data_IF_827724485737
#
_entry.id   IF_827724485737
#
_cell.length_a   1.000
_cell.length_b   1.000
_cell.length_c   1.000
_cell.angle_alpha   90.00
_cell.angle_beta   90.00
_cell.angle_gamma   90.00
#
_symmetry.space_group_name_H-M   'P 1'
#
loop_
_entity.id
_entity.type
_entity.pdbx_description
1 polymer ?
#
# COMPACT_ATOMS: atom_id res chain seq x y z
N UNK A 1 7.01 -0.14 -9.52
CA UNK A 1 5.68 0.92 -9.89
C UNK A 1 4.06 0.67 -10.41
N UNK A 2 3.34 0.92 -10.54
CA UNK A 2 1.71 0.30 -10.18
C UNK A 2 1.71 -0.82 -11.52
N UNK A 3 2.16 -0.52 -12.38
CA UNK A 3 2.54 -1.54 -13.88
C UNK A 3 2.67 -2.42 -13.08
N UNK A 4 4.03 -3.10 -12.53
CA UNK A 4 4.21 -4.00 -12.18
C UNK A 4 3.28 -4.94 -11.07
N UNK A 5 2.87 -4.10 -9.93
CA UNK A 5 2.00 -4.47 -9.00
C UNK A 5 0.43 -5.06 -9.90
N UNK A 6 0.19 -4.27 -10.82
CA UNK A 6 -1.02 -4.68 -11.20
C UNK A 6 -1.35 -5.42 -12.09
N UNK A 7 0.15 -5.86 -12.68
CA UNK A 7 -0.42 -7.40 -13.73
C UNK A 7 0.18 -8.93 -12.65
N UNK A 8 0.62 -8.34 -11.61
CA UNK A 8 -0.05 -9.56 -10.79
C UNK A 8 -1.30 -10.11 -9.69
N UNK A 9 -1.96 -8.67 -9.80
CA UNK A 9 -3.22 -8.61 -9.37
C UNK A 9 -4.06 -10.59 -9.69
N UNK A 10 -4.04 -10.19 -11.25
CA UNK A 10 -5.27 -11.61 -11.13
C UNK A 10 -4.89 -13.11 -10.89
N UNK A 11 -3.24 -13.06 -11.12
CA UNK A 11 -2.43 -14.30 -10.61
C UNK A 11 -3.31 -15.57 -10.00
N UNK A 12 -3.62 -14.80 -8.42
CA UNK A 12 -4.62 -16.07 -7.14
C UNK A 12 -5.91 -15.63 -7.74
N UNK A 13 -7.03 -15.06 -8.44
CA UNK A 13 -8.29 -15.07 -9.01
C UNK A 13 -8.56 -16.26 -10.13
N UNK A 14 -7.04 -16.09 -10.88
CA UNK A 14 -7.31 -17.27 -11.93
C UNK A 14 -6.88 -18.29 -12.02
N UNK A 15 -6.15 -18.69 -10.87
CA UNK A 15 -5.50 -20.16 -10.65
C UNK A 15 -4.32 -20.10 -11.07
N UNK A 16 -3.32 -18.97 -10.90
CA UNK A 16 -1.98 -19.00 -11.66
C UNK A 16 -1.34 -18.17 -10.65
N UNK A 17 -1.60 -18.72 -9.41
CA UNK A 17 -0.66 -18.28 -8.07
C UNK A 17 0.96 -18.27 -8.77
N UNK A 18 1.03 -19.45 -9.21
CA UNK A 18 2.41 -19.65 -9.59
C UNK A 18 3.38 -18.85 -10.11
N UNK A 19 2.60 -18.00 -11.04
CA UNK A 19 3.11 -16.97 -11.73
C UNK A 19 3.43 -15.64 -10.73
N UNK A 20 3.52 -15.68 -9.53
CA UNK A 20 3.37 -15.04 -8.53
C UNK A 20 4.80 -15.48 -7.82
N UNK A 21 5.28 -15.96 -8.57
CA UNK A 21 7.07 -16.68 -7.65
C UNK A 21 8.13 -15.83 -8.21
N UNK A 22 7.79 -15.15 -9.87
CA UNK A 22 9.20 -14.63 -10.01
C UNK A 22 8.69 -12.95 -9.87
N UNK A 23 7.44 -12.64 -9.65
CA UNK A 23 8.07 -11.46 -8.92
C UNK A 23 8.40 -11.48 -6.99
N UNK A 24 8.10 -12.85 -6.67
CA UNK A 24 8.62 -12.89 -5.02
C UNK A 24 10.22 -13.31 -5.09
N UNK A 25 10.58 -13.83 -6.30
CA UNK A 25 12.15 -13.76 -6.19
C UNK A 25 12.65 -12.45 -6.50
N UNK A 26 12.26 -11.22 -7.53
CA UNK A 26 12.28 -10.13 -7.91
C UNK A 26 12.36 -9.58 -6.50
N UNK A 27 11.57 -9.37 -5.24
CA UNK A 27 11.73 -8.77 -4.70
C UNK A 27 12.72 -9.50 -3.42
N UNK A 28 12.95 -10.61 -3.13
CA UNK A 28 13.78 -10.84 -2.69
C UNK A 28 15.42 -10.32 -2.86
N UNK A 29 15.55 -10.01 -4.05
CA UNK A 29 16.55 -9.34 -4.82
C UNK A 29 16.72 -7.76 -4.06
N UNK A 30 15.23 -7.34 -3.85
CA UNK A 30 15.85 -5.42 -3.57
C UNK A 30 15.37 -5.75 -2.08
N UNK A 31 15.47 -6.71 -1.00
CA UNK A 31 15.73 -6.45 0.33
C UNK A 31 16.53 -6.16 0.86
N UNK A 32 18.39 -6.58 0.74
CA UNK A 32 19.27 -6.22 1.25
C UNK A 32 19.58 -4.94 0.58
N UNK A 33 20.01 -4.66 -0.39
CA UNK A 33 19.71 -3.30 -1.09
C UNK A 33 18.82 -1.98 -0.42
N UNK A 34 17.24 -2.42 -0.19
CA UNK A 34 16.20 -1.87 0.72
C UNK A 34 16.53 -1.50 1.83
N UNK A 35 17.43 -2.61 2.55
CA UNK A 35 17.41 -2.27 3.87
C UNK A 35 19.02 -1.24 4.26
N UNK A 36 19.74 -1.29 2.98
CA UNK A 36 20.64 0.61 3.32
C UNK A 36 19.95 1.45 2.93
N UNK A 37 19.21 1.46 2.19
CA UNK A 37 18.33 2.58 1.73
C UNK A 37 16.81 3.27 2.76
N UNK A 38 16.71 2.05 3.65
CA UNK A 38 15.51 2.20 4.67
C UNK A 38 16.69 2.89 5.74
N UNK A 39 17.96 2.50 6.04
CA UNK A 39 18.30 2.77 7.09
C UNK A 39 19.48 4.18 6.66
N UNK A 40 19.61 4.30 5.81
CA UNK A 40 20.52 5.38 5.06
C UNK A 40 19.16 7.12 4.77
N UNK A 41 18.25 7.04 4.16
CA UNK A 41 16.99 8.15 4.58
C UNK A 41 16.52 8.07 5.30
N UNK A 42 15.87 6.95 6.00
CA UNK A 42 14.56 6.99 7.47
C UNK A 42 15.42 6.98 8.15
N UNK A 43 16.41 6.56 8.36
CA UNK A 43 17.32 6.16 9.77
C UNK A 43 15.91 4.85 10.30
N UNK A 44 15.32 3.58 9.35
CA UNK A 44 14.68 2.93 9.40
C UNK A 44 15.30 1.42 9.63
N UNK A 45 14.81 0.39 10.62
CA UNK A 45 15.07 -1.11 9.89
C UNK A 45 14.52 -1.58 8.82
N UNK A 46 14.52 -2.86 8.79
CA UNK A 46 13.88 -3.35 7.80
C UNK A 46 14.24 -2.56 6.50
N UNK A 47 13.28 -3.11 5.17
CA UNK A 47 13.23 -2.77 4.04
C UNK A 47 12.13 -1.92 3.32
N UNK A 48 13.00 -1.25 2.29
CA UNK A 48 12.08 -0.33 1.29
C UNK A 48 12.58 -0.51 0.03
N UNK A 49 11.44 -0.18 -1.09
CA UNK A 49 12.23 0.44 -2.39
C UNK A 49 11.30 1.68 -2.70
N UNK A 50 12.40 2.18 -3.78
CA UNK A 50 11.42 3.50 -4.23
C UNK A 50 10.93 2.95 -5.61
N UNK A 51 9.85 3.71 -6.16
CA UNK A 51 9.30 3.47 -7.85
C UNK A 51 9.99 2.97 -8.98
N UNK A 52 11.45 3.31 -8.61
CA UNK A 52 12.74 2.62 -10.05
C UNK A 52 13.24 1.41 -9.73
N UNK A 53 12.83 0.38 -8.32
CA UNK A 53 13.15 -0.83 -8.14
C UNK A 53 13.65 -1.73 -9.56
N UNK A 54 14.72 -2.17 -9.64
CA UNK A 54 15.09 -2.84 -11.08
C UNK A 54 15.75 -4.11 -10.45
N UNK A 55 16.53 -4.89 -11.64
CA UNK A 55 17.21 -6.38 -11.58
C UNK A 55 18.53 -6.21 -11.14
N UNK A 56 18.78 -4.69 -10.62
CA UNK A 56 20.31 -4.60 -10.58
C UNK A 56 19.97 -4.14 -8.94
N UNK A 57 18.77 -4.50 -8.23
CA UNK A 57 18.66 -3.88 -6.98
C UNK A 57 18.81 -2.28 -6.27
N UNK A 58 18.12 -1.73 -7.51
CA UNK A 58 18.00 0.00 -7.03
C UNK A 58 16.93 -0.12 -6.44
N UNK A 59 17.39 0.68 -5.10
CA UNK A 59 15.68 1.08 -4.15
C UNK A 59 15.60 2.33 -3.95
N UNK A 60 16.68 2.99 -4.01
CA UNK A 60 16.38 4.16 -3.90
C UNK A 60 15.40 5.27 -4.39
N UNK A 61 15.55 6.86 -3.97
CA UNK A 61 14.47 7.73 -4.69
C UNK A 61 15.34 8.04 -5.80
N UNK A 62 15.03 8.28 -7.16
CA UNK A 62 15.76 9.04 -8.34
C UNK A 62 16.10 10.29 -7.94
N UNK A 63 17.27 11.05 -8.26
CA UNK A 63 17.61 12.47 -8.64
C UNK A 63 16.33 12.91 -9.03
N UNK A 64 15.56 13.64 -8.63
CA UNK A 64 14.28 14.81 -9.70
C UNK A 64 13.96 16.18 -8.82
N UNK A 65 13.98 16.51 -8.72
CA UNK A 65 12.71 17.83 -8.68
C UNK A 65 11.23 18.07 -8.04
N UNK A 66 11.14 16.84 -8.91
CA UNK A 66 9.36 16.31 -8.89
C UNK A 66 9.45 15.29 -7.61
N UNK A 67 9.24 15.70 -6.78
CA UNK A 67 9.21 15.02 -5.36
C UNK A 67 7.95 14.03 -5.57
N UNK A 68 6.88 14.64 -5.65
CA UNK A 68 5.82 13.98 -5.84
C UNK A 68 5.51 12.58 -6.40
N UNK A 69 6.38 12.71 -7.98
CA UNK A 69 6.34 11.46 -8.78
C UNK A 69 7.99 10.91 -8.12
N UNK A 70 8.86 11.03 -7.74
CA UNK A 70 9.72 10.52 -6.96
C UNK A 70 10.08 9.89 -5.56
N UNK A 71 9.49 10.45 -5.11
CA UNK A 71 9.37 10.36 -3.36
C UNK A 71 8.08 9.13 -2.82
N UNK A 72 8.37 8.02 -2.94
CA UNK A 72 7.39 6.66 -2.87
C UNK A 72 8.08 5.94 -1.76
N UNK A 73 8.48 5.34 -0.82
CA UNK A 73 9.27 4.99 0.04
C UNK A 73 7.84 3.66 0.58
N UNK A 74 6.91 4.04 0.35
CA UNK A 74 5.77 2.94 0.27
C UNK A 74 5.66 1.94 -0.95
N UNK A 75 6.18 1.96 -1.87
CA UNK A 75 6.46 0.83 -2.91
C UNK A 75 7.31 -0.30 -2.84
N UNK A 76 8.29 -0.55 -2.01
CA UNK A 76 8.88 -1.43 -1.45
C UNK A 76 7.46 -2.42 -0.32
N UNK A 77 6.91 -2.09 0.35
CA UNK A 77 6.00 -2.85 1.61
C UNK A 77 4.66 -3.01 0.33
N UNK A 78 4.01 -1.85 -0.97
CA UNK A 78 3.30 -2.68 -1.45
C UNK A 78 3.70 -3.25 -2.21
N UNK A 79 4.85 -3.90 -2.51
CA UNK A 79 5.47 -5.33 -3.32
C UNK A 79 5.46 -6.19 -2.15
N UNK A 80 5.77 -6.10 -1.24
CA UNK A 80 5.54 -7.14 -0.12
C UNK A 80 3.92 -7.38 0.25
N UNK A 81 3.13 -7.06 -0.10
CA UNK A 81 1.57 -7.31 0.13
C UNK A 81 1.57 -8.70 -1.19
N UNK A 82 2.03 -8.42 -1.88
CA UNK A 82 1.80 -9.97 -2.60
C UNK A 82 2.35 -10.75 -2.24
N UNK A 83 3.40 -11.30 -1.59
CA UNK A 83 3.85 -12.45 -1.10
C UNK A 83 2.98 -12.64 0.27
N UNK A 84 2.22 -11.90 0.81
CA UNK A 84 0.56 -12.26 1.89
C UNK A 84 -0.19 -12.61 0.37
N UNK A 85 -0.53 -12.12 -0.45
CA UNK A 85 -1.74 -12.73 -1.57
C UNK A 85 -1.37 -14.13 -1.91
N UNK A 86 0.30 -14.23 -1.97
CA UNK A 86 0.47 -15.59 -2.97
C UNK A 86 -0.39 -16.97 -1.47
N UNK A 87 0.21 -16.48 -0.15
CA UNK A 87 -0.37 -17.20 0.74
C UNK A 87 -1.54 -16.84 1.09
N UNK A 88 -2.59 -16.19 0.99
CA UNK A 88 -3.44 -16.10 0.79
C UNK A 88 -4.69 -16.92 0.40
N UNK A 89 -3.85 -17.00 -1.23
CA UNK A 89 -4.24 -18.14 -2.39
C UNK A 89 -4.15 -19.08 -2.05
N UNK A 90 -3.12 -19.42 -1.84
CA UNK A 90 -2.35 -21.02 -2.07
C UNK A 90 -2.62 -21.61 -0.82
N UNK A 91 -2.67 -21.07 0.45
CA UNK A 91 -2.55 -21.31 1.96
C UNK A 91 -1.13 -22.28 1.91
N UNK A 92 -0.15 -22.09 1.39
CA UNK A 92 1.10 -22.60 1.73
C UNK A 92 2.01 -22.36 2.43
N UNK A 93 1.53 -22.79 3.75
CA UNK A 93 2.18 -22.61 5.11
C UNK A 93 4.18 -22.82 5.08
N UNK A 94 4.33 -23.81 4.27
CA UNK A 94 5.49 -24.50 4.00
C UNK A 94 6.43 -22.51 3.42
N UNK A 95 5.53 -22.58 2.51
CA UNK A 95 6.19 -21.04 1.59
C UNK A 95 6.18 -20.04 2.23
N UNK A 96 5.41 -19.37 3.30
CA UNK A 96 5.03 -18.78 4.48
C UNK A 96 6.06 -18.66 5.42
N UNK A 97 6.45 -19.62 5.99
CA UNK A 97 7.61 -20.01 6.84
C UNK A 97 9.04 -19.82 6.09
N UNK A 98 9.12 -20.05 5.33
CA UNK A 98 10.48 -20.19 4.47
C UNK A 98 11.27 -19.16 4.27
N UNK A 99 10.14 -18.53 3.35
CA UNK A 99 10.15 -17.27 2.56
C UNK A 99 9.27 -16.49 2.64
N UNK A 100 7.93 -16.15 3.03
CA UNK A 100 7.10 -15.01 3.30
C UNK A 100 6.61 -14.13 3.84
N UNK A 101 7.37 -14.87 5.07
CA UNK A 101 7.19 -13.96 6.51
C UNK A 101 8.05 -13.42 6.72
N UNK A 102 9.53 -13.45 6.65
CA UNK A 102 10.64 -12.73 6.05
C UNK A 102 10.50 -11.42 5.60
N UNK A 103 9.95 -11.37 4.76
CA UNK A 103 9.68 -10.43 3.67
C UNK A 103 8.93 -9.57 3.89
N UNK A 104 7.54 -10.19 4.61
CA UNK A 104 6.54 -8.92 5.48
C UNK A 104 7.04 -8.41 6.33
N UNK A 105 7.68 -9.23 7.48
CA UNK A 105 7.46 -8.58 8.82
C UNK A 105 8.81 -7.51 8.62
N UNK A 106 9.51 -7.66 7.73
CA UNK A 106 11.14 -6.50 7.48
C UNK A 106 10.14 -5.42 6.99
N UNK A 107 9.26 -5.72 5.71
CA UNK A 107 8.68 -4.83 5.34
C UNK A 107 7.97 -3.93 6.61
N UNK A 108 7.37 -4.71 7.35
CA UNK A 108 5.96 -3.98 7.86
C UNK A 108 7.00 -3.59 9.63
N UNK A 109 8.23 -3.94 10.09
CA UNK A 109 9.36 -2.92 10.79
C UNK A 109 9.75 -1.91 10.28
N UNK A 110 9.64 -1.50 8.45
CA UNK A 110 10.36 -0.65 7.86
C UNK A 110 9.15 0.64 8.18
N UNK A 111 7.42 -0.13 8.07
CA UNK A 111 6.39 0.24 7.87
C UNK A 111 6.40 1.29 9.10
N UNK A 112 6.31 0.64 10.68
CA UNK A 112 6.25 1.21 11.66
C UNK A 112 7.47 2.39 12.06
N UNK A 113 8.77 1.99 11.80
CA UNK A 113 9.85 2.87 12.18
C UNK A 113 9.62 3.95 11.18
N UNK A 114 8.79 4.12 10.14
CA UNK A 114 8.97 5.30 9.28
C UNK A 114 7.98 5.67 9.42
N UNK A 115 6.78 5.68 10.56
CA UNK A 115 6.27 6.90 11.32
C UNK A 115 6.66 7.91 12.14
N UNK A 116 5.66 9.20 12.08
CA UNK A 116 5.81 9.82 13.23
C UNK A 116 4.85 10.02 14.44
N UNK A 117 5.19 9.74 15.61
CA UNK A 117 4.25 9.51 16.35
C UNK A 117 3.46 11.62 16.94
N UNK A 118 2.30 11.83 16.49
CA UNK A 118 1.76 12.93 17.16
C UNK A 118 1.85 13.47 18.21
N UNK A 119 1.99 14.65 19.07
CA UNK A 119 1.59 14.70 20.68
C UNK A 119 0.26 14.22 20.81
N UNK A 120 -0.50 14.07 19.77
CA UNK A 120 -2.16 13.59 20.67
C UNK A 120 -1.88 12.04 20.61
N UNK A 121 -1.07 11.85 20.38
CA UNK A 121 -0.53 9.92 20.68
C UNK A 121 -0.90 9.31 19.15
N UNK A 122 -1.59 9.53 18.02
CA UNK A 122 -1.78 9.21 16.86
C UNK A 122 -0.34 8.81 15.95
N UNK A 123 -0.37 8.44 15.10
CA UNK A 123 0.79 8.25 14.15
C UNK A 123 0.19 8.87 12.64
N UNK A 124 1.87 9.21 12.06
CA UNK A 124 1.43 9.20 10.79
C UNK A 124 2.73 8.98 9.92
N UNK A 125 2.47 9.45 8.86
CA UNK A 125 3.46 9.12 7.70
C UNK A 125 3.49 10.56 7.13
N UNK A 126 5.26 10.87 7.48
CA UNK A 126 5.61 12.14 7.14
C UNK A 126 7.31 12.34 7.12
N UNK A 127 7.69 12.85 5.49
CA UNK A 127 6.82 13.54 4.19
C UNK A 127 6.30 12.03 4.15
N UNK A 128 4.86 12.44 3.32
CA UNK A 128 4.59 11.71 2.46
C UNK A 128 3.67 12.35 1.06
N UNK A 129 3.71 11.46 -0.21
CA UNK A 129 2.54 11.80 -1.11
C UNK A 129 1.99 10.81 -1.48
N UNK A 130 1.41 11.47 -2.57
CA UNK A 130 -0.09 10.31 -3.10
C UNK A 130 0.80 10.72 -5.04
N UNK A 131 1.20 9.68 -5.33
CA UNK A 131 1.98 9.98 -6.57
C UNK A 131 1.16 9.68 -7.68
N UNK A 132 1.40 10.81 -9.01
CA UNK A 132 2.55 10.75 -9.11
C UNK A 132 2.36 12.48 -8.89
N UNK A 133 1.31 13.44 -8.38
CA UNK A 133 1.06 14.81 -8.18
C UNK A 133 0.76 15.13 -6.87
N UNK A 134 0.50 16.55 -6.72
CA UNK A 134 0.21 16.95 -5.54
C UNK A 134 1.28 17.54 -4.42
N UNK A 135 0.82 18.07 -3.29
CA UNK A 135 2.27 17.99 -2.30
C UNK A 135 2.88 17.14 -1.81
N UNK A 136 3.84 17.50 -1.16
CA UNK A 136 3.92 16.82 0.17
C UNK A 136 3.48 16.92 1.15
N UNK A 137 2.93 16.10 1.86
CA UNK A 137 2.27 16.17 2.74
C UNK A 137 2.83 14.80 4.07
N UNK A 138 1.84 15.07 4.82
CA UNK A 138 2.13 14.78 6.38
C UNK A 138 0.77 13.47 6.88
N UNK A 139 0.58 12.71 5.68
CA UNK A 139 -0.39 11.80 5.89
C UNK A 139 -1.54 11.45 4.51
N UNK A 140 -0.57 10.97 3.82
CA UNK A 140 -1.43 10.81 2.18
C UNK A 140 -1.98 9.53 2.84
N UNK A 141 -3.17 9.71 2.05
CA UNK A 141 -4.69 8.64 2.32
C UNK A 141 -3.85 7.33 1.91
N UNK A 142 -3.09 7.40 0.74
CA UNK A 142 -2.26 6.24 -0.07
C UNK A 142 -1.48 5.63 0.62
N UNK A 143 -0.54 6.46 1.37
CA UNK A 143 0.95 5.99 2.68
C UNK A 143 -0.25 5.30 3.54
N UNK A 144 -1.17 5.91 4.54
CA UNK A 144 -1.54 5.29 5.25
C UNK A 144 -2.06 3.47 5.15
N UNK A 145 -2.55 3.92 4.02
CA UNK A 145 -3.19 2.36 3.30
C UNK A 145 -2.62 1.44 2.96
N UNK A 146 -1.58 1.61 2.34
CA UNK A 146 -0.53 0.68 2.13
C UNK A 146 0.13 -0.02 3.68
N UNK A 147 0.50 1.27 4.72
CA UNK A 147 1.16 0.37 6.03
C UNK A 147 -0.20 -0.10 6.77
N UNK A 148 -1.05 0.25 6.72
CA UNK A 148 -2.18 -0.95 7.43
C UNK A 148 -2.32 -2.08 6.77
N UNK A 149 -2.14 -2.14 5.18
CA UNK A 149 -2.38 -3.76 4.72
C UNK A 149 -0.89 -4.28 5.26
N UNK A 150 0.10 -3.87 5.22
CA UNK A 150 1.63 -4.45 5.79
C UNK A 150 1.22 -4.52 6.96
N UNK A 151 0.81 -4.22 7.79
CA UNK A 151 0.57 -4.26 9.14
C UNK A 151 -0.25 -5.43 9.44
N UNK A 152 -1.37 -5.61 8.60
CA UNK A 152 -2.58 -6.49 9.06
C UNK A 152 -1.78 -8.02 8.63
N UNK A 153 -1.17 -8.07 7.22
CA UNK A 153 0.02 -9.18 6.62
C UNK A 153 0.68 -9.22 7.42
N UNK A 154 1.44 -8.81 8.41
CA UNK A 154 2.40 -9.16 9.20
C UNK A 154 1.96 -9.50 10.33
N UNK A 155 0.74 -9.06 10.85
CA UNK A 155 -0.29 -10.13 11.99
C UNK A 155 -0.27 -11.08 11.85
N UNK A 156 -1.58 -11.14 10.55
CA UNK A 156 -2.00 -12.68 10.25
C UNK A 156 -0.81 -13.89 9.96
N UNK A 157 0.00 -13.34 9.32
CA UNK A 157 1.27 -14.05 9.12
C UNK A 157 1.79 -14.76 10.37
N UNK A 158 1.89 -13.79 11.01
CA UNK A 158 2.39 -13.91 12.86
C UNK A 158 1.66 -15.16 13.40
N UNK A 159 0.23 -14.73 13.26
CA UNK A 159 -0.68 -15.85 14.11
C UNK A 159 -0.75 -16.92 13.44
N UNK A 160 -0.93 -17.12 11.83
CA UNK A 160 -0.56 -18.43 11.27
C UNK A 160 0.55 -19.50 11.57
N UNK A 161 1.85 -18.54 11.83
CA UNK A 161 3.03 -19.47 12.05
C UNK A 161 2.99 -19.78 13.40
N UNK A 162 2.31 -19.29 14.71
CA UNK A 162 2.62 -19.03 15.45
C UNK A 162 3.90 -17.67 16.36
N UNK A 163 4.44 -17.20 15.93
CA UNK A 163 5.62 -16.39 16.37
C UNK A 163 5.21 -15.08 16.47
N UNK A 164 6.18 -14.36 17.37
CA UNK A 164 6.96 -12.97 16.93
C UNK A 164 5.61 -12.24 17.79
N UNK A 165 5.46 -12.95 18.99
CA UNK A 165 3.87 -12.32 19.97
C UNK A 165 4.29 -10.93 20.09
N UNK A 166 5.84 -10.74 20.22
CA UNK A 166 5.74 -9.09 21.10
C UNK A 166 5.87 -8.31 19.68
N UNK A 167 6.00 -8.50 18.64
CA UNK A 167 6.36 -7.27 17.43
C UNK A 167 4.80 -7.44 17.10
N UNK A 168 3.87 -8.17 17.17
CA UNK A 168 2.65 -8.42 16.43
C UNK A 168 1.92 -7.51 17.68
N UNK A 169 2.44 -7.31 19.04
CA UNK A 169 1.12 -6.82 19.88
C UNK A 169 1.88 -5.05 19.83
N UNK A 170 3.08 -4.87 18.77
CA UNK A 170 3.41 -3.79 18.53
C UNK A 170 2.73 -2.97 17.20
N UNK A 171 2.77 -4.26 16.38
CA UNK A 171 2.02 -3.77 14.81
C UNK A 171 0.57 -3.60 15.37
N UNK A 172 -0.01 -4.58 16.22
CA UNK A 172 -1.55 -4.05 16.82
C UNK A 172 -1.71 -2.49 17.03
N UNK A 173 -0.92 -2.35 18.33
CA UNK A 173 -0.94 -0.54 18.88
C UNK A 173 -0.64 0.28 17.52
N UNK A 174 0.30 -0.26 17.50
CA UNK A 174 0.43 1.08 15.76
C UNK A 174 -1.05 1.20 15.24
N UNK A 175 -1.54 0.26 14.56
CA UNK A 175 -2.27 0.16 13.85
C UNK A 175 -3.66 0.42 14.41
N UNK A 176 -3.92 0.46 15.53
CA UNK A 176 -4.59 1.02 16.27
C UNK A 176 -4.86 2.66 16.05
N UNK A 177 -3.92 3.12 16.17
CA UNK A 177 -3.37 4.79 16.87
C UNK A 177 -3.37 5.50 15.52
N UNK A 178 -2.68 4.55 14.07
CA UNK A 178 -2.80 5.17 13.26
C UNK A 178 -3.88 6.26 12.54
N UNK A 179 -3.43 7.55 11.83
CA UNK A 179 -4.55 8.23 11.57
C UNK A 179 -5.69 7.56 10.57
N UNK A 180 -6.41 8.03 11.11
CA UNK A 180 -7.92 7.22 10.30
C UNK A 180 -8.04 7.77 9.07
N UNK A 181 -9.00 6.71 7.85
CA UNK A 181 -9.25 7.97 6.95
C UNK A 181 -9.85 8.61 6.80
N UNK A 182 -10.15 9.80 6.52
CA UNK A 182 -10.98 11.36 6.42
C UNK A 182 -11.86 11.05 5.11
N UNK A 183 -13.22 11.57 5.72
CA UNK A 183 -14.31 12.01 4.33
C UNK A 183 -14.06 13.82 4.60
N UNK A 184 -14.11 14.17 2.90
CA UNK A 184 -13.99 15.58 2.94
C UNK A 184 -15.22 16.18 2.76
N UNK A 185 -15.31 17.83 2.53
CA UNK A 185 -16.25 18.62 2.28
C UNK A 185 -17.19 18.48 0.99
N UNK A 186 -16.65 17.36 -0.34
CA UNK A 186 -17.31 17.18 -1.05
C UNK A 186 -18.02 15.22 -0.87
N UNK A 187 -18.01 14.62 0.40
CA UNK A 187 -18.26 13.65 0.50
C UNK A 187 -17.35 12.85 -0.17
N UNK A 188 -15.84 12.94 -0.75
CA UNK A 188 -14.99 11.93 -0.97
C UNK A 188 -14.12 11.36 -0.08
N UNK A 189 -13.35 10.63 -0.45
CA UNK A 189 -12.50 9.50 0.64
C UNK A 189 -11.16 10.64 0.49
N UNK A 190 -11.06 11.63 1.28
CA UNK A 190 -9.58 12.52 1.26
C UNK A 190 -8.00 11.89 0.43
N UNK A 191 -7.58 12.40 -0.46
CA UNK A 191 -6.22 11.97 -0.82
C UNK A 191 -5.18 12.79 0.49
N UNK A 192 -5.49 13.80 0.74
CA UNK A 192 -4.40 14.44 1.73
C UNK A 192 -4.78 14.44 3.29
N UNK A 193 -4.05 14.68 4.08
CA UNK A 193 -4.16 15.42 5.04
C UNK A 193 -4.84 16.20 5.20
N UNK A 194 -5.18 17.48 4.72
CA UNK A 194 -5.81 18.53 4.47
C UNK A 194 -6.88 18.74 3.59
N UNK A 195 -8.51 19.05 3.50
CA UNK A 195 -9.30 18.78 2.72
C UNK A 195 -8.89 19.61 1.08
N UNK A 196 -8.20 19.09 0.46
CA UNK A 196 -7.71 19.65 -0.92
C UNK A 196 -8.23 19.44 -2.34
N UNK A 197 -8.87 18.07 -2.03
CA UNK A 197 -9.10 17.61 -3.34
C UNK A 197 -9.68 18.56 -4.03
N UNK A 198 -9.41 18.52 -5.63
CA UNK A 198 -10.82 19.24 -6.56
C UNK A 198 -11.54 18.29 -6.97
N UNK A 199 -12.78 18.30 -7.30
CA UNK A 199 -13.63 17.45 -7.97
C UNK A 199 -13.69 17.78 -9.59
N UNK A 200 -13.00 18.62 -10.13
CA UNK A 200 -12.36 18.51 -11.09
C UNK A 200 -10.94 17.67 -11.49
N UNK A 201 -10.31 17.32 -10.89
CA UNK A 201 -9.39 16.86 -10.93
C UNK A 201 -9.16 15.56 -11.82
N UNK A 202 -9.33 14.90 -12.62
CA UNK A 202 -9.36 13.74 -13.48
C UNK A 202 -8.17 12.83 -14.06
N UNK A 203 -7.07 13.53 -12.53
CA UNK A 203 -5.60 12.31 -12.92
C UNK A 203 -5.75 10.73 -12.78
N UNK A 204 -5.13 10.16 -13.44
CA UNK A 204 -5.46 8.84 -13.86
C UNK A 204 -5.19 8.13 -12.43
N UNK A 205 -4.21 8.48 -11.52
CA UNK A 205 -4.11 7.72 -10.59
C UNK A 205 -5.63 7.99 -9.48
N UNK A 206 -5.64 6.70 -8.94
CA UNK A 206 -6.58 6.88 -7.25
C UNK A 206 -5.94 6.36 -6.11
N UNK A 207 -4.84 6.80 -6.20
CA UNK A 207 -4.20 6.40 -4.75
C UNK A 207 -4.70 5.98 -3.64
N UNK A 208 -5.82 7.46 -3.36
CA UNK A 208 -6.47 7.36 -2.02
C UNK A 208 -7.65 6.12 -1.85
N UNK A 209 -7.54 5.00 -2.66
CA UNK A 209 -8.43 3.89 -3.17
C UNK A 209 -7.75 2.71 -3.00
N UNK A 210 -6.50 2.72 -2.44
CA UNK A 210 -5.45 1.79 -2.13
C UNK A 210 -6.54 0.67 -1.58
N UNK A 211 -6.89 1.24 -0.44
CA UNK A 211 -7.42 0.25 1.13
C UNK A 211 -8.63 -0.37 0.33
N UNK A 212 -9.08 0.50 -0.16
CA UNK A 212 -10.48 -0.40 -1.31
C UNK A 212 -10.06 -1.65 -2.15
N UNK A 213 -9.02 -1.20 -3.29
CA UNK A 213 -8.51 -2.52 -4.08
C UNK A 213 -6.92 -1.58 -4.43
N UNK A 214 -5.91 -2.65 -4.72
CA UNK A 214 -5.74 -4.04 -3.85
C UNK A 214 -5.98 -4.38 -2.42
N UNK A 215 -5.70 -3.07 -1.78
CA UNK A 215 -6.11 -3.81 0.03
C UNK A 215 -7.33 -4.34 -0.03
N UNK A 216 -7.59 -3.95 1.81
CA UNK A 216 -8.78 -4.67 2.21
C UNK A 216 -9.46 -4.07 3.20
N UNK A 217 -9.20 -2.75 3.46
CA UNK A 217 -9.50 -2.20 4.63
C UNK A 217 -10.64 -0.76 4.45
N UNK A 218 -11.36 -0.82 3.46
CA UNK A 218 -12.73 -0.21 2.63
C UNK A 218 -13.09 -1.38 2.42
N UNK A 219 -14.53 -1.53 2.44
CA UNK A 219 -15.07 -2.26 2.22
C UNK A 219 -17.26 -1.66 1.98
N UNK A 220 -17.23 -2.38 1.48
CA UNK A 220 -19.12 -2.16 1.59
C UNK A 220 -20.03 -2.28 2.61
N UNK A 221 -19.23 -3.65 3.19
CA UNK A 221 -19.75 -4.56 4.52
C UNK A 221 -19.17 -3.96 5.79
N UNK A 222 -18.04 -3.76 5.86
CA UNK A 222 -17.09 -3.59 7.30
C UNK A 222 -16.97 -1.94 7.32
N UNK A 223 -17.01 -0.96 6.51
CA UNK A 223 -16.82 0.34 6.54
C UNK A 223 -17.64 1.02 4.95
N UNK A 224 -19.14 0.89 5.49
CA UNK A 224 -19.70 1.30 3.81
C UNK A 224 -19.74 3.21 3.86
N UNK A 225 -19.54 3.78 4.99
CA UNK A 225 -19.11 5.29 5.04
C UNK A 225 -17.92 5.61 3.58
N UNK A 226 -16.76 4.93 4.55
CA UNK A 226 -15.87 4.82 3.34
C UNK A 226 -16.01 4.11 1.68
N UNK A 227 -16.49 3.54 1.61
CA UNK A 227 -17.51 2.88 0.18
C UNK A 227 -17.83 3.66 -0.76
N UNK A 228 -18.62 4.45 0.27
CA UNK A 228 -19.89 5.56 -0.24
C UNK A 228 -18.96 6.78 -0.59
N UNK A 229 -17.89 7.15 0.23
CA UNK A 229 -17.04 8.28 0.13
C UNK A 229 -15.79 7.96 -0.97
N UNK A 230 -15.46 6.64 -1.16
CA UNK A 230 -14.62 6.20 -2.61
C UNK A 230 -15.66 6.06 -3.96
N UNK A 231 -16.87 5.88 -3.76
CA UNK A 231 -17.40 6.30 -5.06
C UNK A 231 -17.64 7.71 -5.15
N UNK A 232 -17.57 8.66 -4.74
CA UNK A 232 -17.33 10.06 -4.68
C UNK A 232 -16.18 10.33 -5.72
N UNK A 233 -14.69 9.49 -4.96
CA UNK A 233 -13.72 9.66 -5.87
C UNK A 233 -13.76 9.20 -7.39
N UNK A 234 -14.69 7.94 -7.30
CA UNK A 234 -14.47 7.51 -8.69
C UNK A 234 -15.37 8.30 -9.54
N UNK A 235 -16.38 9.02 -8.91
CA UNK A 235 -17.23 10.25 -10.21
C UNK A 235 -16.79 11.32 -10.41
N UNK A 236 -15.43 11.73 -9.72
CA UNK A 236 -15.06 12.84 -9.69
C UNK A 236 -13.35 12.73 -10.91
N UNK A 237 -12.85 11.58 -10.58
CA UNK A 237 -12.06 11.13 -11.43
C UNK A 237 -12.33 10.65 -12.55
N UNK A 238 -13.41 9.99 -13.53
CA UNK A 238 -14.84 10.32 -14.45
C UNK A 238 -13.74 8.40 -14.99
N UNK A 239 -14.71 8.33 -15.79
CA UNK A 239 -14.22 6.96 -16.45
C UNK A 239 -12.97 7.12 -17.77
N UNK A 240 -12.81 8.14 -18.37
CA UNK A 240 -11.82 8.29 -19.33
C UNK A 240 -10.09 8.16 -18.37
N UNK A 241 -9.73 7.15 -18.62
CA UNK A 241 -8.33 7.16 -18.53
C UNK A 241 -7.33 6.35 -19.03
N UNK A 242 -5.93 6.09 -18.88
CA UNK A 242 -5.01 5.06 -19.76
C UNK A 242 -5.47 3.40 -19.11
N UNK A 243 -5.29 2.52 -19.94
CA UNK A 243 -5.69 1.26 -19.91
C UNK A 243 -5.39 1.06 -18.46
N UNK A 244 -4.04 1.22 -17.75
CA UNK A 244 -4.12 0.80 -16.24
C UNK A 244 -4.65 1.18 -15.48
N UNK A 245 -4.98 2.50 -15.54
CA UNK A 245 -6.03 3.06 -14.74
C UNK A 245 -7.27 2.80 -14.81
N UNK A 246 -8.27 2.60 -16.27
CA UNK A 246 -9.37 1.97 -16.73
C UNK A 246 -9.36 0.39 -15.55
N UNK A 247 -8.90 -0.19 -15.73
CA UNK A 247 -8.56 -1.60 -15.48
C UNK A 247 -8.50 -1.51 -13.28
N UNK A 248 -7.60 -0.60 -12.86
CA UNK A 248 -7.52 0.16 -12.07
C UNK A 248 -9.33 0.07 -11.30
N UNK A 249 -9.94 1.17 -11.45
CA UNK A 249 -11.43 1.46 -11.54
C UNK A 249 -12.21 0.45 -11.78
N UNK A 250 -12.27 -0.39 -13.11
CA UNK A 250 -12.98 -1.65 -12.88
C UNK A 250 -12.52 -2.35 -11.52
N UNK A 251 -12.28 -2.48 -11.03
CA UNK A 251 -11.72 -3.40 -10.10
C UNK A 251 -12.06 -3.10 -8.51
N UNK A 252 -12.03 -1.54 -8.59
CA UNK A 252 -12.44 -0.70 -7.33
C UNK A 252 -14.31 -0.54 -7.59
N UNK A 253 -14.82 -0.32 -8.77
CA UNK A 253 -16.21 -0.35 -8.82
C UNK A 253 -16.80 -1.89 -8.50
N UNK A 254 -15.78 -3.13 -8.92
CA UNK A 254 -16.10 -4.48 -8.61
C UNK A 254 -16.62 -4.67 -7.36
N UNK A 255 -15.09 -4.17 -6.16
CA UNK A 255 -15.32 -4.31 -4.97
C UNK A 255 -16.62 -2.95 -3.97
N UNK A 256 -17.09 -2.42 -4.92
CA UNK A 256 -17.58 -1.25 -4.55
C UNK A 256 -19.32 -1.96 -4.76
N UNK A 257 -19.42 -3.59 -5.69
CA UNK A 257 -20.61 -4.04 -5.96
C UNK A 257 -21.80 -3.55 -6.93
N UNK A 258 -20.99 -2.56 -7.82
CA UNK A 258 -21.34 -1.86 -8.90
C UNK A 258 -21.15 -2.71 -10.33
N UNK A 259 -21.60 -3.21 -10.41
CA UNK A 259 -21.98 -4.19 -11.80
C UNK A 259 -22.00 -3.13 -12.87
N UNK A 260 -23.00 -1.72 -12.57
CA UNK A 260 -23.32 -1.33 -14.07
C UNK A 260 -22.45 -0.11 -14.07
N UNK A 261 -21.60 0.36 -12.76
CA UNK A 261 -20.83 0.85 -13.70
C UNK A 261 -19.36 0.50 -14.01
#
# INVERSE_FOLDING_TARGET
>A
NINVQMNYWPAGSTNLAECTLPLIDFIKTLVKPGEKTAQAYFGARGWTASISGNIFGFTTPLESENMSWNFNPMAGPWLATHVWDYYDYTRDKQFLKETGYELIKTSAQFAVDYLWKKPDGTYTAAPSTSPEHGPIDQGATFVHAVIREILLNAIDASKVLGVDKKERKQWEEVLAKLAPYQVGRYGQLMEWSKDIDDPKDEHRHVNQLFGLHPGHTVSPVTTPELAEASKVVLNHRGDGATGWSMGWKLNQWARLHDGNR
#
